data_IF_910580405883
#
_entry.id   IF_910580405883
#
_cell.length_a   1.000
_cell.length_b   1.000
_cell.length_c   1.000
_cell.angle_alpha   90.00
_cell.angle_beta   90.00
_cell.angle_gamma   90.00
#
_symmetry.space_group_name_H-M   'P 1'
#
loop_
_entity.id
_entity.type
_entity.pdbx_description
1 polymer ?
#
# COMPACT_ATOMS: atom_id res chain seq x y z
N UNK A 1 -9.29 16.43 14.75
CA UNK A 1 -8.49 15.92 15.82
C UNK A 1 -6.95 15.48 15.55
N UNK A 2 -5.97 15.52 16.57
CA UNK A 2 -4.90 15.72 16.20
C UNK A 2 -3.75 14.55 15.30
N UNK A 3 -2.80 14.64 14.60
CA UNK A 3 -2.41 13.72 13.99
C UNK A 3 -2.14 12.66 14.53
N UNK A 4 -1.26 12.75 15.93
CA UNK A 4 -0.85 11.21 17.00
C UNK A 4 -2.19 10.78 17.19
N UNK A 5 -3.24 11.09 18.01
CA UNK A 5 -4.50 10.86 18.71
C UNK A 5 -5.09 10.15 17.13
N UNK A 6 -5.39 10.60 15.74
CA UNK A 6 -5.84 9.99 14.60
C UNK A 6 -5.22 8.67 14.62
N UNK A 7 -4.06 8.51 14.20
CA UNK A 7 -2.74 7.32 14.07
C UNK A 7 -3.08 6.29 15.22
N UNK A 8 -3.23 6.57 16.84
CA UNK A 8 -3.71 6.34 17.24
C UNK A 8 -4.64 5.20 17.53
N UNK A 9 -5.70 6.38 17.21
CA UNK A 9 -7.45 5.68 17.38
C UNK A 9 -7.65 4.60 15.94
N UNK A 10 -6.56 4.86 14.80
CA UNK A 10 -6.69 4.15 13.49
C UNK A 10 -6.40 2.64 13.95
N UNK A 11 -4.86 2.61 14.65
CA UNK A 11 -4.37 1.13 14.96
C UNK A 11 -4.90 0.65 16.27
N UNK A 12 -6.04 1.18 17.35
CA UNK A 12 -5.88 0.65 18.79
C UNK A 12 -7.42 0.48 18.25
N UNK A 13 -7.91 1.10 17.77
CA UNK A 13 -9.90 1.42 17.87
C UNK A 13 -10.36 1.59 17.01
N UNK A 14 -10.17 0.46 15.64
CA UNK A 14 -10.43 1.04 14.25
C UNK A 14 -11.77 1.13 14.47
N UNK A 15 -13.01 0.29 14.43
CA UNK A 15 -14.35 0.84 14.50
C UNK A 15 -15.04 1.82 14.82
N UNK A 16 -13.82 2.46 15.90
CA UNK A 16 -14.54 3.74 16.64
C UNK A 16 -13.87 4.97 15.83
N UNK A 17 -13.01 4.52 15.41
CA UNK A 17 -12.51 5.30 14.25
C UNK A 17 -13.19 5.78 12.86
N UNK A 18 -13.50 4.40 12.18
CA UNK A 18 -14.21 4.37 10.92
C UNK A 18 -15.95 5.37 11.00
N UNK A 19 -16.60 4.34 12.33
CA UNK A 19 -17.63 5.47 12.48
C UNK A 19 -17.93 6.78 12.89
N UNK A 20 -16.78 7.78 13.05
CA UNK A 20 -16.61 8.83 13.44
C UNK A 20 -15.64 9.80 12.06
N UNK A 21 -15.10 8.92 10.96
CA UNK A 21 -13.98 9.46 10.53
C UNK A 21 -14.67 10.57 9.57
N UNK A 22 -14.20 11.01 9.13
CA UNK A 22 -13.76 12.86 7.94
C UNK A 22 -14.07 11.93 6.66
N UNK A 23 -15.06 12.00 6.22
CA UNK A 23 -15.82 11.97 4.70
C UNK A 23 -14.83 13.01 3.73
N UNK A 24 -13.87 13.93 3.78
CA UNK A 24 -13.53 14.66 3.00
C UNK A 24 -12.08 14.57 2.25
N UNK A 25 -12.16 14.35 0.94
CA UNK A 25 -11.13 13.81 -0.14
C UNK A 25 -9.89 14.35 0.51
N UNK A 26 -9.63 16.15 0.68
CA UNK A 26 -8.87 17.26 0.51
C UNK A 26 -7.64 16.39 1.83
N UNK A 27 -8.66 16.50 2.97
CA UNK A 27 -8.05 15.99 4.58
C UNK A 27 -7.47 14.32 4.24
N UNK A 28 -7.92 13.94 3.78
CA UNK A 28 -7.59 12.39 3.61
C UNK A 28 -5.91 12.22 2.43
N UNK A 29 -6.14 13.33 1.42
CA UNK A 29 -5.38 12.77 0.53
C UNK A 29 -4.08 13.65 1.32
N UNK A 30 -4.42 14.64 1.59
CA UNK A 30 -3.23 15.70 2.59
C UNK A 30 -2.80 14.71 3.50
N UNK A 31 -3.33 13.84 4.77
CA UNK A 31 -2.79 12.68 5.44
C UNK A 31 -1.98 11.51 4.53
N UNK A 32 -2.39 11.04 3.41
CA UNK A 32 -1.70 10.29 2.57
C UNK A 32 -0.24 10.70 1.93
N UNK A 33 -0.45 12.16 1.11
CA UNK A 33 0.54 12.77 1.20
C UNK A 33 1.89 13.55 1.83
N UNK A 34 1.22 13.50 3.00
CA UNK A 34 2.24 13.68 4.36
C UNK A 34 2.84 12.61 4.87
N UNK A 35 2.52 10.79 4.87
CA UNK A 35 3.05 9.76 5.39
C UNK A 35 4.01 9.43 4.13
N UNK A 36 3.40 9.68 2.75
CA UNK A 36 4.17 9.20 1.74
C UNK A 36 5.38 9.97 1.29
N UNK A 37 5.51 11.25 1.87
CA UNK A 37 6.47 12.41 1.69
C UNK A 37 7.91 12.06 2.69
N UNK A 38 7.21 11.24 3.97
CA UNK A 38 7.49 10.99 5.26
C UNK A 38 8.59 9.51 4.71
N UNK A 39 7.84 8.51 4.11
CA UNK A 39 8.23 7.28 3.13
C UNK A 39 9.38 7.29 2.29
N UNK A 40 8.82 8.61 1.18
CA UNK A 40 10.06 8.59 0.45
C UNK A 40 11.44 9.41 0.82
N UNK A 41 11.35 10.16 1.97
CA UNK A 41 12.20 10.74 2.42
C UNK A 41 13.39 9.74 3.12
N UNK A 42 12.85 8.71 4.00
CA UNK A 42 13.44 7.25 4.49
C UNK A 42 13.85 6.62 3.30
N UNK A 43 12.90 6.22 2.15
CA UNK A 43 13.85 5.64 1.28
C UNK A 43 14.80 6.03 0.52
N UNK A 44 14.99 7.40 0.55
CA UNK A 44 16.14 7.57 0.11
C UNK A 44 17.26 7.48 0.92
N UNK A 45 17.23 7.92 2.29
CA UNK A 45 18.23 8.17 3.08
C UNK A 45 19.01 6.24 3.27
N UNK A 46 17.74 4.95 3.16
CA UNK A 46 18.15 4.33 3.09
C UNK A 46 18.73 3.83 2.49
N UNK A 47 18.70 4.30 0.95
CA UNK A 47 19.54 4.10 -0.70
C UNK A 47 20.62 4.22 -0.60
N UNK A 48 20.86 5.21 0.03
CA UNK A 48 22.29 5.55 0.02
C UNK A 48 22.86 5.48 1.37
N UNK A 49 22.38 4.76 2.32
CA UNK A 49 23.21 3.89 3.22
C UNK A 49 23.08 2.52 2.79
N UNK A 50 22.86 1.97 2.44
CA UNK A 50 22.65 0.40 1.88
C UNK A 50 23.44 0.38 1.11
N UNK A 51 23.93 1.45 -0.21
CA UNK A 51 24.58 1.51 -1.54
C UNK A 51 26.10 1.55 -0.75
N UNK A 52 26.46 2.71 0.35
CA UNK A 52 27.72 3.06 1.16
C UNK A 52 27.88 1.73 1.77
N UNK A 53 27.30 1.40 2.36
CA UNK A 53 27.54 -0.38 2.96
C UNK A 53 27.98 -1.77 1.85
N UNK A 54 27.38 -1.51 0.93
CA UNK A 54 27.38 -2.85 -0.20
C UNK A 54 28.39 -2.54 -0.59
N UNK A 55 29.04 -0.84 -1.47
CA UNK A 55 30.24 -0.80 -1.52
C UNK A 55 31.76 -1.11 -0.98
N UNK A 56 31.30 -0.90 0.59
CA UNK A 56 32.72 -1.39 1.06
C UNK A 56 32.61 -2.81 1.45
N UNK A 57 31.22 -3.60 1.46
CA UNK A 57 31.55 -4.79 1.66
C UNK A 57 31.94 -5.82 0.57
N UNK A 58 31.25 -5.25 -0.83
CA UNK A 58 31.83 -5.96 -2.03
C UNK A 58 33.59 -5.83 -1.99
N UNK A 59 34.24 -4.31 -2.03
CA UNK A 59 34.93 -4.41 -2.07
C UNK A 59 36.33 -5.24 -1.19
N UNK A 60 35.70 -5.58 0.32
CA UNK A 60 36.83 -6.42 0.99
C UNK A 60 36.72 -7.66 0.49
N UNK A 61 35.51 -8.16 -0.56
CA UNK A 61 35.46 -9.62 -0.71
C UNK A 61 35.77 -9.71 -2.27
N UNK A 62 37.05 -8.79 -2.71
CA UNK A 62 37.33 -8.29 -4.40
C UNK A 62 36.03 -8.65 -5.08
N UNK A 63 34.99 -8.22 -5.00
CA UNK A 63 33.76 -8.79 -6.17
C UNK A 63 33.72 -6.85 -6.52
N UNK A 64 33.34 -7.39 -7.59
CA UNK A 64 33.20 -6.13 -9.00
C UNK A 64 32.11 -5.35 -8.45
N UNK A 65 32.45 -4.05 -8.53
CA UNK A 65 31.62 -3.00 -7.55
C UNK A 65 30.48 -2.75 -8.51
N UNK A 66 29.14 -2.88 -9.34
CA UNK A 66 28.19 -2.81 -10.23
C UNK A 66 28.24 -1.16 -10.44
N UNK A 67 27.77 -0.49 -11.47
CA UNK A 67 27.90 0.34 -11.87
C UNK A 67 26.78 0.85 -10.80
N UNK A 68 26.47 2.66 -10.03
CA UNK A 68 25.78 2.83 -9.43
C UNK A 68 24.80 3.99 -9.84
N UNK A 69 23.51 3.90 -9.86
CA UNK A 69 22.34 5.10 -10.74
C UNK A 69 23.46 6.54 -10.45
N UNK A 70 23.29 7.17 -10.97
CA UNK A 70 23.69 8.81 -11.08
C UNK A 70 22.43 9.41 -9.92
N UNK A 71 23.20 10.59 -9.24
CA UNK A 71 22.20 11.16 -8.01
C UNK A 71 20.92 11.32 -8.38
N UNK A 72 21.30 12.35 -9.99
CA UNK A 72 19.79 13.29 -10.76
C UNK A 72 18.67 12.06 -10.36
N UNK A 73 19.34 11.12 -11.21
CA UNK A 73 18.40 10.03 -11.82
C UNK A 73 17.59 9.31 -10.76
N UNK A 74 18.84 9.06 -9.59
CA UNK A 74 17.75 8.50 -7.88
C UNK A 74 16.71 9.51 -7.73
N UNK A 75 16.92 10.81 -7.80
CA UNK A 75 15.75 11.89 -7.06
C UNK A 75 14.96 12.05 -8.29
N UNK A 76 15.07 11.60 -9.21
CA UNK A 76 14.00 12.21 -9.90
C UNK A 76 13.29 11.10 -10.31
N UNK A 77 13.41 9.79 -10.20
CA UNK A 77 12.60 8.03 -10.27
C UNK A 77 12.23 8.65 -8.79
N UNK A 78 12.57 8.92 -7.65
CA UNK A 78 12.00 8.78 -6.49
C UNK A 78 10.96 10.31 -6.58
N UNK A 79 10.85 11.42 -6.60
CA UNK A 79 10.02 12.20 -6.96
C UNK A 79 8.79 11.70 -7.49
N UNK A 80 9.09 11.28 -9.02
CA UNK A 80 7.97 10.84 -10.23
C UNK A 80 7.25 9.50 -9.47
N UNK A 81 7.92 8.57 -8.37
CA UNK A 81 6.87 7.78 -8.10
C UNK A 81 6.40 7.87 -6.61
N UNK A 82 6.37 8.99 -5.81
CA UNK A 82 6.01 9.83 -5.06
C UNK A 82 4.43 10.39 -5.85
N UNK A 83 4.85 11.39 -6.82
CA UNK A 83 3.28 11.75 -7.26
C UNK A 83 3.28 10.88 -8.13
N UNK A 84 3.27 9.94 -8.81
CA UNK A 84 2.52 8.33 -9.22
C UNK A 84 1.81 8.21 -8.06
N UNK A 85 2.26 7.94 -6.63
CA UNK A 85 1.15 6.81 -5.89
C UNK A 85 0.23 7.70 -5.40
N UNK A 86 0.13 9.12 -5.52
CA UNK A 86 -0.30 10.03 -5.26
C UNK A 86 -1.80 10.39 -6.14
N UNK A 87 -1.41 9.87 -7.17
CA UNK A 87 -2.15 9.99 -8.04
C UNK A 87 -3.38 8.70 -8.61
N UNK A 88 -2.30 7.70 -7.83
CA UNK A 88 -2.71 5.98 -8.24
C UNK A 88 -3.95 5.61 -6.65
N UNK A 89 -3.40 6.61 -6.23
CA UNK A 89 -4.29 6.07 -5.00
C UNK A 89 -6.12 6.39 -5.32
N UNK A 90 -6.56 7.68 -6.06
CA UNK A 90 -7.45 8.09 -6.69
C UNK A 90 -8.01 7.29 -7.98
N UNK A 91 -7.04 6.35 -8.38
CA UNK A 91 -7.53 5.14 -9.18
C UNK A 91 -8.00 3.99 -8.29
N UNK A 92 -6.79 3.51 -7.62
CA UNK A 92 -7.53 2.20 -6.78
C UNK A 92 -8.79 2.45 -5.97
N UNK A 93 -9.04 4.08 -5.61
CA UNK A 93 -10.05 4.12 -4.66
C UNK A 93 -11.09 4.03 -5.25
N UNK A 94 -11.13 4.46 -6.91
CA UNK A 94 -12.61 4.51 -8.11
C UNK A 94 -12.76 2.81 -7.84
N UNK A 95 -11.40 2.40 -8.41
CA UNK A 95 -12.05 0.64 -8.28
C UNK A 95 -12.64 -0.04 -7.22
N UNK A 96 -12.02 0.21 -5.87
CA UNK A 96 -12.71 -0.23 -5.06
C UNK A 96 -14.12 0.48 -4.40
N UNK A 97 -14.36 1.71 -5.35
CA UNK A 97 -15.75 2.73 -5.16
C UNK A 97 -16.83 1.95 -6.32
N UNK A 98 -16.29 1.55 -7.13
CA UNK A 98 -16.81 0.52 -8.26
C UNK A 98 -17.42 -0.53 -7.52
N UNK A 99 -16.88 -1.30 -7.47
CA UNK A 99 -17.24 -2.70 -6.43
C UNK A 99 -18.27 -1.73 -5.15
N UNK A 100 -17.95 -1.06 -4.18
CA UNK A 100 -18.99 -0.87 -3.02
C UNK A 100 -19.98 -0.52 -3.29
N UNK A 101 -20.52 0.22 -4.98
CA UNK A 101 -21.35 0.70 -5.47
C UNK A 101 -22.03 -0.45 -6.12
N UNK A 102 -21.60 -1.76 -6.57
CA UNK A 102 -22.38 -2.83 -7.02
C UNK A 102 -22.55 -3.99 -5.93
N UNK A 103 -22.08 -3.78 -4.91
CA UNK A 103 -22.43 -4.55 -4.07
C UNK A 103 -23.11 -3.80 -2.60
N UNK A 104 -23.32 -2.92 -2.54
CA UNK A 104 -23.64 -2.13 -1.24
C UNK A 104 -24.81 -1.10 -1.62
N UNK A 105 -24.85 -0.85 -3.26
CA UNK A 105 -25.72 0.23 -3.66
C UNK A 105 -25.31 1.52 -3.86
N UNK A 106 -25.42 2.14 -2.45
CA UNK A 106 -24.67 3.50 -1.85
C UNK A 106 -23.81 3.65 -1.44
N UNK A 107 -23.05 4.08 -1.95
CA UNK A 107 -21.65 4.43 -1.36
C UNK A 107 -21.12 5.75 -1.83
N UNK A 108 -20.81 6.47 -1.19
CA UNK A 108 -19.94 7.55 -1.89
C UNK A 108 -18.44 7.74 -2.21
N UNK A 109 -17.91 8.17 -2.80
CA UNK A 109 -16.13 7.73 -3.22
C UNK A 109 -15.82 8.78 -2.46
N UNK A 110 -15.83 9.91 -1.94
CA UNK A 110 -15.08 10.85 -0.41
C UNK A 110 -15.38 9.96 0.84
N UNK A 111 -16.23 9.53 1.03
CA UNK A 111 -16.57 8.17 2.08
C UNK A 111 -15.05 6.60 1.86
N UNK A 112 -15.15 6.56 0.48
CA UNK A 112 -14.43 5.03 -0.34
C UNK A 112 -12.69 5.67 -0.09
N UNK A 113 -12.69 6.85 -0.40
CA UNK A 113 -11.27 7.45 -0.62
C UNK A 113 -10.66 8.42 1.07
N UNK A 114 -11.58 8.28 1.96
CA UNK A 114 -10.83 8.51 2.81
C UNK A 114 -10.79 7.13 3.66
N UNK A 115 -11.82 6.34 3.67
CA UNK A 115 -11.72 5.25 4.13
C UNK A 115 -10.33 4.46 3.83
N UNK A 116 -10.15 4.26 2.60
CA UNK A 116 -9.32 3.04 2.30
C UNK A 116 -7.79 3.95 2.33
N UNK A 117 -7.46 5.36 2.30
CA UNK A 117 -6.26 5.86 3.04
C UNK A 117 -6.42 5.57 4.25
N UNK A 118 -7.05 5.95 5.21
CA UNK A 118 -7.07 5.71 6.97
C UNK A 118 -6.86 4.39 6.95
N UNK A 119 -7.51 2.91 6.48
CA UNK A 119 -7.20 1.97 6.60
C UNK A 119 -5.73 1.63 5.64
N UNK A 120 -5.02 2.20 5.34
CA UNK A 120 -3.32 1.99 5.02
C UNK A 120 -2.70 2.38 6.04
N UNK A 121 -2.95 2.96 6.82
CA UNK A 121 -2.26 3.60 7.73
C UNK A 121 -0.55 2.47 7.76
N UNK A 122 -1.39 1.46 8.79
CA UNK A 122 -0.21 0.61 9.15
C UNK A 122 1.29 0.35 8.06
N UNK A 123 0.47 0.00 7.19
CA UNK A 123 1.35 0.02 5.61
C UNK A 123 2.22 1.29 5.37
N UNK A 124 1.84 2.43 5.58
CA UNK A 124 2.22 3.31 5.40
C UNK A 124 3.48 3.60 6.91
N UNK A 125 3.06 3.52 7.40
CA UNK A 125 4.10 3.01 9.10
C UNK A 125 5.48 2.48 9.11
N UNK A 126 4.65 1.13 8.82
CA UNK A 126 5.70 0.22 9.50
C UNK A 126 6.14 -0.61 8.09
N UNK A 127 5.39 -0.33 6.79
CA UNK A 127 5.80 -0.90 5.17
C UNK A 127 7.21 -0.93 5.08
N UNK A 128 7.66 -0.37 5.21
CA UNK A 128 9.38 0.21 4.68
C UNK A 128 10.46 -0.70 5.87
N UNK A 129 9.73 -1.57 6.81
CA UNK A 129 10.34 -2.57 7.67
C UNK A 129 10.33 -3.82 7.11
N UNK A 130 11.25 -4.69 6.92
CA UNK A 130 11.47 -5.67 7.12
C UNK A 130 10.77 -7.00 7.73
N UNK A 131 10.32 -8.02 7.48
CA UNK A 131 8.94 -8.83 8.17
C UNK A 131 7.93 -8.19 8.80
N UNK A 132 8.24 -6.92 9.75
CA UNK A 132 6.99 -6.08 10.28
C UNK A 132 6.04 -5.36 9.06
N UNK A 133 6.71 -5.54 7.50
CA UNK A 133 5.82 -4.66 7.13
C UNK A 133 4.50 -5.73 6.41
N UNK A 134 4.90 -7.25 6.45
CA UNK A 134 3.76 -8.35 6.35
C UNK A 134 2.89 -8.20 7.14
N UNK A 135 3.05 -8.15 8.49
CA UNK A 135 1.84 -7.30 9.44
C UNK A 135 1.49 -6.67 9.19
N UNK A 136 2.07 -5.64 8.91
CA UNK A 136 1.47 -4.12 8.47
C UNK A 136 0.19 -4.24 7.41
N UNK A 137 0.61 -5.24 6.68
CA UNK A 137 -0.26 -4.99 5.11
C UNK A 137 -1.43 -5.60 5.85
N UNK A 138 -1.26 -7.24 6.49
CA UNK A 138 -2.78 -7.99 7.36
C UNK A 138 -3.19 -7.34 8.04
N UNK A 139 -2.97 -6.02 8.97
CA UNK A 139 -3.50 -5.30 9.97
C UNK A 139 -4.58 -4.42 8.77
N UNK A 140 -3.40 -3.66 7.63
CA UNK A 140 -4.30 -2.82 6.55
C UNK A 140 -5.58 -3.30 6.26
N UNK A 141 -5.32 -5.02 5.68
CA UNK A 141 -6.23 -5.67 5.13
C UNK A 141 -7.65 -5.21 6.24
N UNK A 142 -7.20 -5.78 7.33
CA UNK A 142 -8.30 -6.25 8.73
C UNK A 142 -8.84 -4.60 8.44
N UNK A 143 -8.17 -3.29 8.75
CA UNK A 143 -8.80 -2.47 8.98
C UNK A 143 -9.80 -1.76 7.69
N UNK A 144 -9.08 -2.22 6.57
CA UNK A 144 -10.28 -2.47 5.17
C UNK A 144 -11.39 -2.84 5.17
N UNK A 145 -11.47 -4.28 6.20
CA UNK A 145 -12.51 -4.95 6.33
C UNK A 145 -13.19 -4.10 7.41
N UNK A 146 -13.02 -3.56 8.08
CA UNK A 146 -13.71 -2.81 9.38
C UNK A 146 -13.94 -1.55 8.92
N UNK A 147 -13.31 -0.74 8.25
CA UNK A 147 -13.75 0.41 7.21
C UNK A 147 -15.04 0.35 6.17
N UNK A 148 -14.72 -0.76 5.39
CA UNK A 148 -16.06 -1.11 4.51
C UNK A 148 -16.97 -1.39 5.22
N UNK A 149 -17.10 -2.01 6.37
CA UNK A 149 -18.28 -2.61 7.08
C UNK A 149 -18.94 -1.91 7.89
N UNK A 150 -18.04 -0.65 8.68
CA UNK A 150 -18.73 0.49 9.45
C UNK A 150 -19.40 1.84 8.89
N UNK A 151 -18.29 2.24 7.32
CA UNK A 151 -18.51 3.33 6.46
C UNK A 151 -19.71 2.65 5.41
N UNK A 152 -19.94 1.45 5.05
CA UNK A 152 -20.83 1.64 3.66
C UNK A 152 -21.86 0.35 4.48
N UNK A 153 -21.89 0.59 5.85
CA UNK A 153 -22.93 -0.44 6.31
C UNK A 153 -23.21 -2.11 5.78
N UNK A 154 -22.12 -2.33 5.86
CA UNK A 154 -22.27 -3.76 5.07
C UNK A 154 -21.99 -4.74 6.28
N UNK A 155 -22.56 -5.87 6.23
CA UNK A 155 -21.74 -7.26 6.89
C UNK A 155 -20.67 -6.90 7.32
N UNK A 156 -20.12 -7.60 8.12
CA UNK A 156 -18.36 -8.21 8.04
C UNK A 156 -17.99 -8.82 7.54
N UNK A 157 -19.14 -10.08 7.24
CA UNK A 157 -18.84 -11.10 6.12
C UNK A 157 -19.08 -10.74 4.61
N UNK A 158 -19.78 -9.82 4.07
CA UNK A 158 -20.20 -9.56 3.01
C UNK A 158 -18.68 -8.37 2.46
N UNK A 159 -17.93 -7.80 3.55
CA UNK A 159 -16.53 -6.74 3.27
C UNK A 159 -15.84 -7.87 3.71
N UNK A 160 -16.03 -9.07 4.17
CA UNK A 160 -14.73 -9.43 4.04
C UNK A 160 -14.45 -10.32 2.41
N UNK A 161 -15.79 -10.97 2.21
CA UNK A 161 -15.50 -11.49 0.81
C UNK A 161 -15.66 -10.70 -0.79
N UNK A 162 -15.92 -9.30 -0.22
CA UNK A 162 -15.73 -8.43 -1.16
C UNK A 162 -14.10 -8.44 -1.44
N UNK A 163 -13.46 -8.19 -0.36
CA UNK A 163 -11.86 -8.22 -0.63
C UNK A 163 -11.59 -9.40 -0.71
N UNK A 164 -11.88 -10.44 -0.39
CA UNK A 164 -10.85 -11.43 -0.59
C UNK A 164 -11.08 -12.57 -1.46
N UNK A 165 -12.38 -12.49 -2.41
CA UNK A 165 -12.18 -13.11 -3.27
C UNK A 165 -11.76 -12.63 -4.72
N UNK A 166 -11.79 -11.07 -4.78
CA UNK A 166 -10.80 -10.45 -5.52
C UNK A 166 -9.59 -11.18 -5.54
N UNK A 167 -8.73 -11.02 -4.79
CA UNK A 167 -7.59 -11.21 -4.23
C UNK A 167 -7.11 -12.71 -4.44
N UNK A 168 -8.07 -13.28 -3.84
CA UNK A 168 -7.72 -15.31 -4.12
C UNK A 168 -7.99 -15.27 -5.52
N UNK A 169 -8.92 -15.04 -6.31
CA UNK A 169 -9.01 -14.66 -7.81
C UNK A 169 -7.58 -14.09 -8.51
N UNK A 170 -7.25 -12.92 -8.50
CA UNK A 170 -5.95 -12.40 -8.43
C UNK A 170 -4.93 -13.51 -8.27
N UNK A 171 -4.49 -14.17 -7.10
CA UNK A 171 -3.14 -14.48 -6.72
C UNK A 171 -3.19 -16.13 -7.67
N UNK A 172 -4.48 -16.86 -7.66
CA UNK A 172 -4.53 -18.12 -8.59
C UNK A 172 -4.41 -17.65 -9.75
N UNK A 173 -4.68 -16.89 -10.48
CA UNK A 173 -4.48 -16.57 -11.86
C UNK A 173 -2.87 -16.01 -12.24
N UNK A 174 -2.39 -14.92 -11.21
CA UNK A 174 -1.10 -15.22 -11.21
C UNK A 174 -0.29 -16.53 -11.37
N UNK A 175 -0.47 -17.73 -10.16
CA UNK A 175 -0.23 -18.77 -10.03
C UNK A 175 0.83 -19.32 -11.82
N UNK A 176 -0.94 -19.49 -11.83
CA UNK A 176 -1.36 -20.17 -13.15
C UNK A 176 -0.77 -20.12 -14.02
N UNK A 177 -0.68 -18.47 -14.45
CA UNK A 177 0.18 -17.80 -15.26
C UNK A 177 2.20 -17.97 -15.69
N UNK A 178 2.28 -17.80 -14.26
CA UNK A 178 3.58 -18.17 -13.77
C UNK A 178 4.19 -19.94 -14.16
N UNK A 179 2.86 -20.96 -13.78
CA UNK A 179 3.36 -22.36 -13.84
C UNK A 179 3.49 -22.30 -15.70
N UNK A 180 2.53 -21.75 -16.28
CA UNK A 180 2.11 -21.93 -17.78
C UNK A 180 3.42 -21.23 -18.21
N UNK A 181 4.15 -20.30 -18.11
CA UNK A 181 5.07 -19.35 -18.24
C UNK A 181 6.63 -20.39 -17.74
N UNK A 182 7.23 -20.99 -17.05
CA UNK A 182 7.79 -21.98 -16.41
C UNK A 182 7.91 -23.29 -17.40
N UNK A 183 6.42 -23.41 -17.68
CA UNK A 183 6.29 -25.28 -18.34
C UNK A 183 6.70 -24.40 -19.91
N UNK A 184 6.59 -23.54 -20.30
CA UNK A 184 7.14 -22.82 -21.71
C UNK A 184 8.76 -22.90 -21.63
N UNK A 185 8.72 -22.04 -21.30
CA UNK A 185 10.69 -22.00 -20.79
C UNK A 185 11.43 -23.37 -20.79
N UNK A 186 10.57 -24.05 -20.01
CA UNK A 186 11.29 -25.49 -19.58
C UNK A 186 11.12 -26.63 -21.16
N UNK A 187 10.24 -25.93 -22.22
CA UNK A 187 10.29 -26.84 -23.12
C UNK A 187 11.54 -26.05 -24.57
N UNK A 188 11.26 -24.37 -24.02
CA UNK A 188 12.54 -24.23 -25.15
C UNK A 188 13.97 -24.56 -24.69
N UNK A 189 14.19 -25.02 -23.44
CA UNK A 189 15.40 -25.58 -23.14
C UNK A 189 15.77 -27.09 -23.84
N UNK A 190 14.68 -27.39 -24.12
CA UNK A 190 15.13 -29.21 -24.27
C UNK A 190 15.00 -29.07 -25.77
#
# INVERSE_FOLDING_TARGET
MNLKDKVVMILTRPVDFFKRAEKDVGQAFGYLALFYLIFVILTLVVSFYTEAVSVVVLKQFNIPVPEQPEMSFRIISTVFAYVMALLFSFIISAILHVYLVIFAGKASYSQTYSMMVHAGTPTMLFGWLPIVSFFAGVWSLVLLILGISEVHKMSRMRATLLILVPLVVFVLVGVLIAMIAAFLVLQALN
#
